data_IF_582648518434
#
_entry.id   IF_582648518434
#
_cell.length_a   1.000
_cell.length_b   1.000
_cell.length_c   1.000
_cell.angle_alpha   90.00
_cell.angle_beta   90.00
_cell.angle_gamma   90.00
#
_symmetry.space_group_name_H-M   'P 1'
#
loop_
_entity.id
_entity.type
_entity.pdbx_description
1 polymer ?
#
# COMPACT_ATOMS: atom_id res chain seq x y z
N UNK A 1 -28.31 -26.01 -2.59
CA UNK A 1 -27.54 -24.63 -3.65
C UNK A 1 -25.89 -24.77 -3.91
N UNK A 2 -25.77 -25.07 -5.04
CA UNK A 2 -24.26 -25.19 -5.50
C UNK A 2 -23.85 -24.11 -5.40
N UNK A 3 -22.70 -23.32 -5.22
CA UNK A 3 -22.14 -22.11 -4.79
C UNK A 3 -21.06 -22.19 -5.48
N UNK A 4 -20.94 -21.27 -6.87
CA UNK A 4 -19.59 -21.77 -7.31
C UNK A 4 -18.67 -20.71 -7.19
N UNK A 5 -17.52 -20.73 -6.31
CA UNK A 5 -16.54 -19.85 -5.46
C UNK A 5 -16.05 -18.85 -6.93
N UNK A 6 -16.23 -19.39 -8.32
CA UNK A 6 -15.13 -18.81 -9.14
C UNK A 6 -15.91 -17.82 -9.66
N UNK A 7 -17.07 -17.08 -9.76
CA UNK A 7 -18.05 -15.72 -9.92
C UNK A 7 -18.01 -15.51 -8.48
N UNK A 8 -16.98 -15.61 -7.47
CA UNK A 8 -16.92 -14.99 -6.24
C UNK A 8 -15.94 -13.92 -6.32
N UNK A 9 -16.28 -12.65 -6.92
CA UNK A 9 -14.69 -11.53 -6.72
C UNK A 9 -14.84 -10.97 -5.15
N UNK A 10 -14.39 -11.96 -4.30
CA UNK A 10 -13.76 -11.19 -3.20
C UNK A 10 -12.74 -10.44 -3.37
N UNK A 11 -13.45 -8.82 -2.82
CA UNK A 11 -11.98 -7.54 -3.37
C UNK A 11 -10.48 -8.18 -3.26
N UNK A 12 -10.14 -8.59 -3.64
CA UNK A 12 -8.52 -9.37 -3.14
C UNK A 12 -7.59 -8.57 -4.44
N UNK A 13 -8.28 -7.19 -5.19
CA UNK A 13 -7.36 -6.84 -5.93
C UNK A 13 -6.85 -5.65 -4.96
N UNK A 14 -7.63 -4.84 -3.90
CA UNK A 14 -7.20 -3.35 -3.51
C UNK A 14 -6.21 -3.95 -1.76
N UNK A 15 -5.35 -4.05 -0.93
CA UNK A 15 -4.94 -3.65 0.34
C UNK A 15 -4.98 -1.77 0.93
N UNK A 16 -5.97 -2.22 1.40
CA UNK A 16 -5.55 -0.43 1.99
C UNK A 16 -4.92 -0.40 3.63
N UNK A 17 -4.13 0.41 3.76
CA UNK A 17 -3.77 0.91 4.99
C UNK A 17 -3.76 2.32 5.56
N UNK A 18 -4.09 2.84 6.43
CA UNK A 18 -4.11 3.92 7.35
C UNK A 18 -3.20 4.01 8.15
N UNK A 19 -1.96 5.47 8.00
CA UNK A 19 -1.09 5.30 9.03
C UNK A 19 -1.12 7.04 9.73
N UNK A 20 -0.70 6.79 10.89
CA UNK A 20 -0.19 8.41 11.54
C UNK A 20 0.61 8.98 11.42
N UNK A 21 0.92 10.27 11.00
CA UNK A 21 2.09 10.61 11.12
C UNK A 21 2.10 11.84 12.01
N UNK A 22 3.42 11.20 13.13
CA UNK A 22 3.70 12.63 14.67
C UNK A 22 3.96 13.73 14.34
N UNK A 23 4.72 13.85 12.47
CA UNK A 23 5.34 15.48 12.26
C UNK A 23 4.66 15.59 11.01
N UNK A 24 5.53 16.54 10.06
CA UNK A 24 4.82 17.04 8.90
C UNK A 24 6.22 16.09 7.87
N UNK A 25 5.71 14.73 8.09
CA UNK A 25 6.70 13.82 7.05
C UNK A 25 5.81 12.55 6.63
N UNK A 26 5.10 12.77 5.51
CA UNK A 26 4.06 12.38 5.36
C UNK A 26 4.68 10.84 4.31
N UNK A 27 6.18 11.52 3.65
CA UNK A 27 6.43 10.79 2.52
C UNK A 27 7.56 9.78 3.30
N UNK A 28 7.83 9.90 4.71
CA UNK A 28 8.58 8.40 4.76
C UNK A 28 7.53 7.78 5.36
N UNK A 29 6.62 7.86 6.04
CA UNK A 29 5.54 7.26 6.59
C UNK A 29 4.75 6.30 5.70
N UNK A 30 4.91 7.19 4.11
CA UNK A 30 4.54 6.88 3.25
C UNK A 30 5.56 5.41 2.53
N UNK A 31 6.29 5.93 2.69
CA UNK A 31 7.31 4.74 1.95
C UNK A 31 7.14 3.30 2.85
N UNK A 32 7.01 3.71 4.28
CA UNK A 32 7.16 2.48 5.36
C UNK A 32 6.51 1.90 4.61
N UNK A 33 4.70 2.20 4.68
CA UNK A 33 3.80 1.98 4.41
C UNK A 33 3.81 1.01 3.40
N UNK A 34 4.22 1.71 2.55
CA UNK A 34 4.36 0.87 1.06
C UNK A 34 5.58 -0.28 0.97
N UNK A 35 6.63 0.06 1.30
CA UNK A 35 7.84 -1.28 1.72
C UNK A 35 6.80 -2.27 2.62
N UNK A 36 6.37 -1.74 3.58
CA UNK A 36 5.85 -3.29 4.69
C UNK A 36 4.82 -3.39 3.69
N UNK A 37 3.95 -3.12 3.18
CA UNK A 37 2.65 -3.96 2.20
C UNK A 37 3.69 -5.08 1.31
N UNK A 38 4.24 -4.26 0.80
CA UNK A 38 5.19 -5.01 -0.36
C UNK A 38 6.06 -5.94 0.20
N UNK A 39 6.78 -5.93 0.95
CA UNK A 39 7.57 -7.06 1.81
C UNK A 39 6.48 -8.38 2.25
N UNK A 40 5.29 -8.09 2.79
CA UNK A 40 3.68 -9.05 3.39
C UNK A 40 3.61 -9.72 1.80
N UNK A 41 3.42 -8.95 0.31
CA UNK A 41 3.07 -9.68 -0.28
C UNK A 41 4.07 -10.70 -0.82
N UNK A 42 5.26 -9.98 -1.41
CA UNK A 42 6.16 -10.28 -1.55
C UNK A 42 6.13 -11.69 -0.31
N UNK A 43 6.06 -12.20 0.51
CA UNK A 43 6.05 -13.30 1.63
C UNK A 43 5.02 -14.13 1.73
N UNK A 44 3.90 -13.48 1.33
CA UNK A 44 2.64 -14.77 0.67
C UNK A 44 2.94 -15.08 -1.08
N UNK A 45 3.55 -14.57 -2.00
CA UNK A 45 4.01 -15.00 -2.99
C UNK A 45 4.89 -15.84 -2.73
N UNK A 46 5.96 -15.87 -2.18
CA UNK A 46 6.86 -16.95 -1.87
C UNK A 46 6.28 -18.17 -0.57
N UNK A 47 5.55 -18.25 -0.21
CA UNK A 47 4.68 -19.26 0.24
C UNK A 47 3.83 -20.05 -0.58
N UNK A 48 3.51 -19.69 -1.81
CA UNK A 48 3.16 -20.39 -3.05
C UNK A 48 1.75 -21.20 -1.85
N UNK A 49 0.73 -20.73 -1.36
CA UNK A 49 -0.46 -21.49 -0.88
C UNK A 49 -2.03 -21.20 -1.76
N UNK A 50 -2.44 -22.13 -2.11
CA UNK A 50 -3.62 -21.48 -2.98
C UNK A 50 -4.77 -20.00 -2.30
N UNK A 51 -4.44 -20.26 -1.08
CA UNK A 51 -5.19 -18.93 0.00
C UNK A 51 -3.98 -18.01 0.40
N UNK A 52 -3.54 -17.69 -0.34
CA UNK A 52 -2.29 -16.63 0.29
C UNK A 52 -3.07 -15.74 -0.55
N UNK A 53 -3.39 -14.16 0.56
CA UNK A 53 -3.32 -12.85 -0.11
C UNK A 53 -2.76 -12.14 -0.72
N UNK A 54 -2.55 -12.27 -2.37
CA UNK A 54 -1.82 -11.44 -2.50
C UNK A 54 -2.43 -10.27 -3.55
N UNK A 55 -2.57 -8.97 -3.00
CA UNK A 55 -3.21 -7.99 -3.25
C UNK A 55 -3.03 -7.22 -4.97
N UNK A 56 -3.67 -7.23 -6.05
CA UNK A 56 -2.51 -7.01 -7.13
C UNK A 56 -2.00 -4.85 -6.79
N UNK A 57 -3.13 -4.23 -5.73
CA UNK A 57 -2.74 -2.99 -5.96
C UNK A 57 -2.57 -2.87 -4.29
N UNK A 58 -2.28 -1.45 -4.18
CA UNK A 58 -1.85 -1.27 -2.68
C UNK A 58 -2.28 0.23 -2.38
N UNK A 59 -3.06 0.74 -1.44
CA UNK A 59 -3.20 2.03 -1.02
C UNK A 59 -2.85 2.36 0.14
N UNK A 60 -2.39 3.44 0.24
CA UNK A 60 -1.60 4.02 1.45
C UNK A 60 -2.21 5.61 1.79
N UNK A 61 -3.07 5.58 2.61
CA UNK A 61 -3.45 6.95 3.36
C UNK A 61 -2.14 7.30 4.78
N UNK A 62 -2.49 8.57 4.40
CA UNK A 62 -1.07 9.30 5.99
C UNK A 62 -2.14 10.23 6.64
N UNK A 63 -2.37 9.90 7.83
CA UNK A 63 -3.11 11.14 8.37
C UNK A 63 -2.29 11.97 8.72
N UNK A 64 -1.60 13.52 8.92
CA UNK A 64 -0.83 14.38 8.82
C UNK A 64 -1.46 15.65 9.75
N UNK A 65 -0.57 16.16 10.86
CA UNK A 65 -1.59 16.83 11.52
C UNK A 65 -0.78 18.29 11.48
N UNK A 66 -1.55 18.85 10.76
CA UNK A 66 -1.52 21.01 10.34
C UNK A 66 -1.51 21.79 11.64
N UNK A 67 -1.80 22.62 11.52
CA UNK A 67 -1.54 23.92 12.23
C UNK A 67 -3.16 23.68 12.78
N UNK A 68 -3.21 24.18 13.66
CA UNK A 68 -4.24 25.04 14.66
C UNK A 68 -5.45 23.65 14.97
N UNK A 69 -5.13 22.27 14.82
CA UNK A 69 -5.61 20.82 15.10
C UNK A 69 -6.41 20.33 13.77
N UNK A 70 -6.03 21.21 12.39
CA UNK A 70 -6.36 20.35 11.55
C UNK A 70 -5.47 19.07 10.82
N UNK A 71 -6.04 18.56 10.35
CA UNK A 71 -5.49 16.80 9.50
C UNK A 71 -5.62 17.24 8.37
N UNK A 72 -4.34 17.38 7.36
CA UNK A 72 -4.26 16.78 6.17
C UNK A 72 -3.94 15.45 5.96
N UNK A 73 -4.45 14.76 4.59
CA UNK A 73 -4.70 13.80 4.50
C UNK A 73 -3.85 13.56 3.10
N UNK A 74 -2.98 12.40 2.94
CA UNK A 74 -2.18 11.90 1.92
C UNK A 74 -2.65 10.52 1.62
N UNK A 75 -3.31 10.62 -0.07
CA UNK A 75 -3.67 9.09 0.06
C UNK A 75 -2.71 9.02 -1.16
N UNK A 76 -1.91 7.58 -1.68
CA UNK A 76 -1.47 7.33 -2.84
C UNK A 76 -1.70 5.50 -2.92
N UNK A 77 -1.55 5.31 -4.06
CA UNK A 77 -1.49 3.93 -4.71
C UNK A 77 -0.83 3.36 -5.33
N UNK A 78 -0.75 2.45 -5.62
CA UNK A 78 0.55 1.62 -6.59
C UNK A 78 0.21 -0.26 -6.89
N UNK A 79 0.72 -0.27 -7.75
CA UNK A 79 0.68 -1.68 -7.94
C UNK A 79 1.77 -2.44 -7.46
N UNK A 80 1.38 -3.74 -6.45
CA UNK A 80 2.16 -4.56 -5.89
C UNK A 80 3.04 -4.75 -6.23
N UNK A 81 3.64 -5.20 -7.62
CA UNK A 81 4.89 -5.44 -7.91
C UNK A 81 5.98 -3.83 -7.43
N UNK A 82 5.29 -2.56 -8.14
CA UNK A 82 6.14 -1.65 -7.55
C UNK A 82 6.32 -1.61 -5.97
N UNK A 83 5.70 -1.60 -5.31
CA UNK A 83 5.73 -1.91 -3.33
C UNK A 83 7.15 -3.39 -3.09
N UNK A 84 6.70 -3.88 -4.05
CA UNK A 84 8.14 -5.22 -3.67
C UNK A 84 9.37 -4.58 -4.10
N UNK A 85 9.43 -4.22 -5.36
CA UNK A 85 10.90 -3.54 -5.66
C UNK A 85 11.27 -2.55 -4.99
N UNK A 86 10.57 -1.53 -4.09
CA UNK A 86 10.65 -0.41 -3.20
C UNK A 86 10.92 -1.44 -1.72
N UNK A 87 10.00 -2.48 -1.24
CA UNK A 87 10.72 -3.34 -0.29
C UNK A 87 12.08 -4.11 -0.24
N UNK A 88 12.42 -4.91 -1.25
CA UNK A 88 13.63 -5.30 -2.01
C UNK A 88 14.55 -4.22 -1.94
N UNK A 89 14.65 -3.21 -2.24
CA UNK A 89 15.68 -2.19 -2.30
C UNK A 89 15.95 -2.08 -3.68
N UNK A 90 15.34 -2.29 -4.25
CA UNK A 90 15.61 -2.15 -5.98
C UNK A 90 15.33 -1.43 -6.98
N UNK A 91 13.88 -0.81 -6.14
CA UNK A 91 13.40 0.83 -6.52
C UNK A 91 13.93 1.88 -5.65
N UNK A 92 14.58 3.01 -5.90
CA UNK A 92 15.00 3.84 -4.93
C UNK A 92 13.82 4.93 -4.33
N UNK A 93 13.98 5.53 -3.23
CA UNK A 93 12.36 6.04 -2.77
C UNK A 93 11.72 6.79 -3.52
N UNK A 94 12.80 8.32 -4.06
CA UNK A 94 12.44 9.23 -4.98
C UNK A 94 12.21 8.75 -6.53
N UNK A 95 12.88 7.95 -7.18
CA UNK A 95 11.69 7.03 -8.18
C UNK A 95 10.57 6.61 -7.88
N UNK A 96 10.48 5.67 -6.47
CA UNK A 96 9.02 5.13 -6.22
C UNK A 96 8.02 6.47 -6.17
N UNK A 97 8.59 7.24 -5.48
CA UNK A 97 7.60 8.38 -4.81
C UNK A 97 7.14 9.16 -6.42
N UNK A 98 7.81 9.14 -7.81
CA UNK A 98 7.44 9.93 -9.31
C UNK A 98 6.08 8.78 -9.46
N UNK A 99 6.23 7.07 -9.22
CA UNK A 99 5.96 6.31 -9.63
C UNK A 99 4.26 5.79 -9.32
N UNK A 100 3.94 6.36 -7.80
CA UNK A 100 2.86 6.24 -7.28
C UNK A 100 1.84 7.37 -7.83
N UNK A 101 0.69 6.97 -7.62
CA UNK A 101 -0.63 7.85 -7.54
C UNK A 101 -0.98 8.76 -6.33
N UNK A 102 0.06 9.79 -6.46
CA UNK A 102 -0.58 10.58 -4.74
C UNK A 102 -1.92 11.69 -4.94
N UNK A 103 -2.71 11.38 -4.13
CA UNK A 103 -3.86 12.44 -4.01
C UNK A 103 -3.58 12.96 -2.37
N UNK A 104 -4.18 14.16 -2.72
CA UNK A 104 -4.05 15.38 -1.18
C UNK A 104 -5.53 15.93 -1.30
N UNK A 105 -5.76 15.71 0.05
CA UNK A 105 -7.41 15.99 0.35
C UNK A 105 -7.54 16.78 2.03
#
# INVERSE_FOLDING_TARGET
VSVDASVMDFGNNLFSLTLESNRNNFEMVMLVGFASAGQAVSHQNSLGLSNAYVPKEISVRVNVPASKGETMVFEATCSSDIAIELAAGTLDSSEFMQKIDLVTS
#
